data_IF_546850562120
#
_entry.id   IF_546850562120
#
_cell.length_a   1.000
_cell.length_b   1.000
_cell.length_c   1.000
_cell.angle_alpha   90.00
_cell.angle_beta   90.00
_cell.angle_gamma   90.00
#
_symmetry.space_group_name_H-M   'P 1'
#
loop_
_entity.id
_entity.type
_entity.pdbx_description
1 polymer ?
#
# COMPACT_ATOMS: atom_id res chain seq x y z
N UNK A 1 38.54 -25.02 19.93
CA UNK A 1 38.73 -24.73 18.75
C UNK A 1 37.58 -24.51 17.84
N UNK A 2 37.53 -22.95 17.91
CA UNK A 2 38.16 -22.06 17.24
C UNK A 2 38.15 -22.37 15.98
N UNK A 3 37.58 -21.59 14.91
CA UNK A 3 37.79 -20.29 14.68
C UNK A 3 37.26 -19.77 13.58
N UNK A 4 36.23 -18.50 13.39
CA UNK A 4 35.88 -17.42 13.03
C UNK A 4 35.32 -17.14 11.14
N UNK A 5 34.14 -16.89 10.79
CA UNK A 5 34.16 -16.13 9.62
C UNK A 5 34.97 -15.28 9.03
N UNK A 6 34.99 -15.16 7.64
CA UNK A 6 35.20 -14.23 6.63
C UNK A 6 33.92 -14.35 5.38
N UNK A 7 33.32 -13.62 5.46
CA UNK A 7 33.93 -12.14 4.20
C UNK A 7 34.26 -12.35 3.10
N UNK A 8 34.13 -11.58 1.71
CA UNK A 8 33.55 -10.59 1.41
C UNK A 8 32.89 -10.37 -0.24
N UNK A 9 31.96 -9.88 -0.49
CA UNK A 9 31.92 -8.71 -1.87
C UNK A 9 31.82 -8.81 -3.36
N UNK A 10 31.20 -8.25 -3.80
CA UNK A 10 31.14 -7.48 -5.20
C UNK A 10 31.34 -8.27 -6.50
N UNK A 11 29.81 -7.61 -7.58
CA UNK A 11 30.27 -6.79 -8.49
C UNK A 11 28.90 -6.18 -8.42
N UNK A 12 28.86 -5.07 -9.23
CA UNK A 12 28.34 -4.10 -9.11
C UNK A 12 27.91 -3.80 -11.14
N UNK A 13 27.09 -3.25 -11.66
CA UNK A 13 26.61 -2.51 -12.59
C UNK A 13 26.24 -0.81 -12.37
N UNK A 14 26.87 0.57 -12.31
CA UNK A 14 26.38 1.23 -12.24
C UNK A 14 25.23 2.27 -13.34
N UNK A 15 24.78 3.33 -12.72
CA UNK A 15 24.33 4.09 -13.74
C UNK A 15 22.94 4.29 -13.61
N UNK A 16 21.65 5.18 -13.55
CA UNK A 16 22.34 7.02 -13.29
C UNK A 16 20.92 7.20 -12.70
N UNK A 17 20.84 8.37 -11.50
CA UNK A 17 19.44 9.21 -11.75
C UNK A 17 19.16 9.42 -10.52
N UNK A 18 20.25 9.89 -9.88
CA UNK A 18 19.90 10.73 -8.54
C UNK A 18 19.35 11.97 -8.56
N UNK A 19 18.26 12.34 -8.05
CA UNK A 19 17.60 13.67 -7.95
C UNK A 19 18.13 13.45 -6.31
N UNK A 20 19.21 14.57 -5.64
CA UNK A 20 19.50 14.66 -4.42
C UNK A 20 18.43 15.53 -3.78
N UNK A 21 18.41 15.19 -2.72
CA UNK A 21 18.34 16.64 -1.71
C UNK A 21 17.19 15.65 -0.50
N UNK A 22 17.80 15.56 0.36
CA UNK A 22 18.12 16.38 1.78
C UNK A 22 18.99 15.58 2.42
N UNK A 23 19.73 16.50 3.70
CA UNK A 23 20.27 17.27 5.05
C UNK A 23 21.70 18.26 4.35
N UNK A 24 21.61 18.78 5.73
CA UNK A 24 21.40 18.59 6.89
C UNK A 24 20.43 19.76 7.60
N UNK A 25 19.41 19.75 8.40
CA UNK A 25 19.81 20.39 10.11
C UNK A 25 18.43 19.83 10.54
N UNK A 26 18.72 19.16 11.55
CA UNK A 26 17.66 18.93 13.03
C UNK A 26 16.38 20.32 13.13
N UNK A 27 15.51 19.70 12.74
CA UNK A 27 14.03 20.61 13.01
C UNK A 27 13.14 19.11 13.04
N UNK A 28 12.62 18.53 14.95
CA UNK A 28 11.39 17.92 14.53
C UNK A 28 10.41 18.36 13.73
N UNK A 29 10.38 17.58 12.20
CA UNK A 29 9.01 17.69 11.75
C UNK A 29 8.08 16.34 12.00
N UNK A 30 7.17 16.77 12.62
CA UNK A 30 5.63 15.65 12.30
C UNK A 30 5.87 15.06 11.21
N UNK A 31 6.57 13.61 10.91
CA UNK A 31 6.59 13.17 9.87
C UNK A 31 5.25 12.50 9.76
N UNK A 32 4.45 12.41 8.66
CA UNK A 32 3.28 11.78 8.34
C UNK A 32 3.79 10.91 7.89
N UNK A 33 3.35 9.53 8.56
CA UNK A 33 4.09 7.94 8.31
C UNK A 33 3.60 8.04 7.18
N UNK A 34 4.72 8.41 6.16
CA UNK A 34 4.24 8.20 4.58
C UNK A 34 4.93 6.43 4.55
N UNK A 35 4.41 5.41 4.73
CA UNK A 35 4.49 3.56 4.19
C UNK A 35 5.53 3.91 3.09
N UNK A 36 6.35 3.67 2.91
CA UNK A 36 6.99 4.09 1.49
C UNK A 36 6.25 2.24 0.79
N UNK A 37 6.03 2.78 0.08
CA UNK A 37 5.01 1.02 -1.02
C UNK A 37 6.66 1.21 -1.28
N UNK A 38 6.79 -0.24 -1.44
CA UNK A 38 8.34 -0.77 -2.14
C UNK A 38 7.26 -0.74 -3.86
N UNK A 39 8.28 -0.44 -4.79
CA UNK A 39 7.78 -0.24 -6.40
C UNK A 39 6.76 -1.72 -7.06
N UNK A 40 7.28 -2.60 -6.45
CA UNK A 40 7.02 -3.85 -6.58
C UNK A 40 5.09 -4.02 -6.39
N UNK A 41 5.15 -3.52 -5.07
CA UNK A 41 3.91 -3.52 -4.57
C UNK A 41 2.56 -2.53 -5.17
N UNK A 42 3.11 -1.32 -5.49
CA UNK A 42 2.66 -0.40 -5.84
C UNK A 42 1.53 0.01 -6.87
N UNK A 43 0.79 -1.00 -7.13
CA UNK A 43 -0.29 -1.43 -7.56
C UNK A 43 -1.23 -0.65 -7.56
N UNK A 44 -2.42 -0.08 -8.69
CA UNK A 44 -3.36 1.29 -8.62
C UNK A 44 -4.55 0.49 -7.78
N UNK A 45 -4.72 -0.43 -7.26
CA UNK A 45 -5.98 -1.22 -6.17
C UNK A 45 -5.19 -0.92 -4.84
N UNK A 46 -3.60 -1.28 -4.64
CA UNK A 46 -3.45 -0.76 -3.35
C UNK A 46 -3.39 1.11 -3.17
N UNK A 47 -3.06 1.16 -4.22
CA UNK A 47 -2.82 2.89 -4.36
C UNK A 47 -4.47 3.27 -4.09
N UNK A 48 -5.81 2.92 -4.76
CA UNK A 48 -7.55 3.32 -4.20
C UNK A 48 -7.06 2.65 -2.90
N UNK A 49 -7.34 1.51 -2.42
CA UNK A 49 -7.29 1.11 -1.02
C UNK A 49 -7.11 1.96 0.12
N UNK A 50 -5.57 2.70 0.46
CA UNK A 50 -4.81 3.72 0.73
C UNK A 50 -5.81 5.01 0.86
N UNK A 51 -5.61 5.50 -0.35
CA UNK A 51 -6.52 6.72 -0.52
C UNK A 51 -7.97 6.59 0.11
N UNK A 52 -8.53 5.75 0.58
CA UNK A 52 -10.09 5.62 0.85
C UNK A 52 -9.58 5.91 2.10
N UNK A 53 -8.80 5.38 2.56
CA UNK A 53 -8.87 5.26 3.89
C UNK A 53 -8.02 6.47 4.25
N UNK A 54 -7.24 6.97 4.33
CA UNK A 54 -6.48 8.37 3.99
C UNK A 54 -7.76 9.94 3.89
N UNK A 55 -9.01 9.50 3.20
CA UNK A 55 -10.40 10.09 3.29
C UNK A 55 -11.40 10.03 4.24
N UNK A 56 -10.96 9.36 5.36
CA UNK A 56 -11.84 8.70 6.03
C UNK A 56 -12.50 7.75 5.83
N UNK A 57 -12.77 6.62 5.12
CA UNK A 57 -13.92 5.86 4.36
C UNK A 57 -12.77 4.65 4.83
N UNK A 58 -13.60 3.87 5.63
CA UNK A 58 -13.94 2.56 6.53
C UNK A 58 -14.12 1.54 6.08
N UNK A 59 -15.52 1.49 5.19
CA UNK A 59 -16.47 0.31 4.94
C UNK A 59 -16.81 0.79 3.35
N UNK A 60 -16.12 -0.68 2.59
CA UNK A 60 -16.77 -0.84 1.43
C UNK A 60 -18.03 -2.05 1.01
N UNK A 61 -18.72 -1.84 0.78
CA UNK A 61 -19.84 -2.55 0.17
C UNK A 61 -19.70 -3.23 -1.14
N UNK A 62 -19.37 -4.12 -1.56
CA UNK A 62 -19.54 -4.89 -2.61
C UNK A 62 -20.24 -6.42 -2.99
N UNK A 63 -19.56 -6.53 -4.07
CA UNK A 63 -20.74 -7.93 -5.09
C UNK A 63 -19.32 -8.25 -5.83
N UNK A 64 -19.09 -9.25 -5.75
CA UNK A 64 -18.07 -9.98 -6.43
C UNK A 64 -18.44 -10.36 -7.91
N UNK A 65 -17.61 -10.39 -8.98
CA UNK A 65 -17.95 -10.82 -9.88
C UNK A 65 -16.00 -10.68 -10.80
N UNK A 66 -16.03 -11.34 -11.90
CA UNK A 66 -14.61 -11.98 -12.57
C UNK A 66 -13.99 -10.42 -13.13
N UNK A 67 -14.38 -9.79 -13.04
CA UNK A 67 -13.63 -8.66 -13.49
C UNK A 67 -13.57 -7.42 -12.45
N UNK A 68 -13.86 -7.47 -11.20
CA UNK A 68 -13.47 -6.91 -9.90
C UNK A 68 -12.49 -8.15 -9.01
N UNK A 69 -12.41 -9.03 -8.83
CA UNK A 69 -11.70 -9.65 -7.92
C UNK A 69 -10.52 -9.13 -7.96
N UNK A 70 -9.73 -8.89 -8.75
CA UNK A 70 -7.79 -8.95 -8.25
C UNK A 70 -8.59 -7.25 -7.97
N UNK A 71 -9.24 -6.54 -7.81
CA UNK A 71 -9.42 -4.87 -7.19
C UNK A 71 -9.43 -5.15 -5.22
N UNK A 72 -10.78 -6.63 -5.49
CA UNK A 72 -11.31 -7.00 -4.32
C UNK A 72 -10.45 -7.55 -3.15
N UNK A 73 -9.34 -8.02 -4.17
CA UNK A 73 -8.06 -8.76 -3.13
C UNK A 73 -7.33 -7.77 -2.45
N UNK A 74 -7.03 -6.34 -3.53
CA UNK A 74 -6.37 -5.05 -2.92
C UNK A 74 -7.10 -4.38 -1.86
N UNK A 75 -8.58 -4.30 -1.82
CA UNK A 75 -9.21 -3.49 -0.81
C UNK A 75 -8.66 -4.21 0.43
N UNK A 76 -8.98 -5.83 0.36
CA UNK A 76 -8.79 -6.78 1.44
C UNK A 76 -7.80 -7.16 2.03
N UNK A 77 -6.81 -6.63 1.37
CA UNK A 77 -4.94 -6.25 1.58
C UNK A 77 -4.65 -4.98 2.50
N UNK A 78 -5.70 -4.10 2.43
CA UNK A 78 -5.67 -2.91 3.24
C UNK A 78 -6.44 -2.89 4.99
N UNK A 79 -5.75 -3.22 5.68
CA UNK A 79 -6.56 -3.50 7.31
C UNK A 79 -7.24 -2.42 8.02
N UNK A 80 -7.20 -1.35 7.60
CA UNK A 80 -7.57 -0.25 7.55
C UNK A 80 -9.75 -0.29 6.68
N UNK A 81 -9.44 -1.07 5.73
CA UNK A 81 -11.01 -1.14 5.37
C UNK A 81 -11.62 -2.61 5.77
N UNK A 82 -12.89 -2.36 6.08
CA UNK A 82 -13.27 -3.29 6.10
C UNK A 82 -14.24 -3.25 5.06
N UNK A 83 -14.06 -4.89 4.18
CA UNK A 83 -14.82 -5.05 3.13
C UNK A 83 -16.20 -5.94 3.44
N UNK A 84 -17.50 -5.48 2.86
CA UNK A 84 -18.95 -5.92 3.53
C UNK A 84 -19.36 -6.55 1.83
N UNK A 85 -19.72 -7.85 1.96
CA UNK A 85 -20.35 -8.37 1.13
C UNK A 85 -21.97 -8.20 1.08
N UNK A 86 -22.68 -8.02 -0.15
CA UNK A 86 -23.65 -7.76 -0.73
C UNK A 86 -24.60 -9.08 -1.75
N UNK A 87 -25.95 -8.78 -1.44
CA UNK A 87 -26.88 -10.01 -2.05
C UNK A 87 -26.65 -9.77 -3.53
N UNK A 88 -26.51 -8.32 -3.76
CA UNK A 88 -26.95 -7.94 -5.34
C UNK A 88 -26.50 -6.00 -5.32
N UNK A 89 -26.44 -5.65 -6.11
CA UNK A 89 -26.10 -4.22 -6.67
C UNK A 89 -26.73 -3.30 -5.97
N UNK A 90 -28.08 -3.65 -6.09
CA UNK A 90 -28.86 -2.55 -5.44
C UNK A 90 -28.58 -2.49 -3.86
N UNK A 91 -28.70 -3.44 -3.26
CA UNK A 91 -28.71 -3.36 -1.61
C UNK A 91 -27.06 -2.81 -1.52
N UNK A 92 -25.86 -3.33 -1.84
CA UNK A 92 -24.45 -2.49 -1.70
C UNK A 92 -24.48 -0.87 -1.82
N UNK A 93 -25.51 -0.69 -3.25
CA UNK A 93 -26.10 0.68 -3.13
C UNK A 93 -26.38 1.87 -2.26
N UNK A 94 -28.02 0.89 -1.27
CA UNK A 94 -28.03 1.45 -0.42
C UNK A 94 -27.48 1.61 0.86
N UNK A 95 -27.01 0.13 0.91
CA UNK A 95 -25.63 0.69 1.78
C UNK A 95 -24.53 1.20 2.26
N UNK A 96 -24.15 1.61 1.04
CA UNK A 96 -23.23 2.66 0.87
C UNK A 96 -23.90 4.18 0.39
N UNK A 97 -24.82 4.65 0.93
CA UNK A 97 -25.63 5.66 0.92
C UNK A 97 -26.14 5.92 2.19
N UNK A 98 -26.14 5.06 3.17
CA UNK A 98 -26.89 5.11 4.23
C UNK A 98 -25.86 5.62 5.56
#
# INVERSE_FOLDING_TARGET
MDTMLSSSDLSKPTSNGVVSCLTPNSTATIQPSSTAISSANATLGRHLARRLVQIGITDIFSVPGDFNLTLLDHLIAEPELNLIGCCNELNAGYAADG
#
